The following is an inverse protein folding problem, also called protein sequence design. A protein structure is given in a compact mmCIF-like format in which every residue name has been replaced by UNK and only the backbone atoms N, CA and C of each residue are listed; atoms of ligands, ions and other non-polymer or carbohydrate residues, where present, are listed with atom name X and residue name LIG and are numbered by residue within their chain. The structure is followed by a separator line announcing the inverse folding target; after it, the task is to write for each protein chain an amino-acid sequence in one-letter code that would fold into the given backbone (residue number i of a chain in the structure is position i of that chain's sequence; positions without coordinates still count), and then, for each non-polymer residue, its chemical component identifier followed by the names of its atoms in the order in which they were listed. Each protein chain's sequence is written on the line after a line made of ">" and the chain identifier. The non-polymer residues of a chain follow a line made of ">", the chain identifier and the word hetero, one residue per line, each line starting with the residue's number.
data_IF_896495674934
#
_entry.id   IF_896495674934
#
_cell.length_a   1.000
_cell.length_b   1.000
_cell.length_c   1.000
_cell.angle_alpha   90.00
_cell.angle_beta   90.00
_cell.angle_gamma   90.00
#
_symmetry.space_group_name_H-M   'P 1'
#
loop_
_entity.id
_entity.type
_entity.pdbx_description
1 polymer ?
#
# COMPACT_ATOMS: atom_id res chain seq x y z
N UNK A 1 -57.25 6.03 12.71
CA UNK A 1 -56.14 4.78 13.01
C UNK A 1 -55.35 4.51 11.39
N UNK A 2 -54.49 5.03 11.00
CA UNK A 2 -54.91 4.83 9.68
C UNK A 2 -53.05 4.29 9.83
N UNK A 3 -52.95 2.74 8.83
CA UNK A 3 -51.14 2.02 9.12
C UNK A 3 -50.47 2.50 8.59
N UNK A 4 -49.23 1.83 9.14
CA UNK A 4 -48.04 1.85 9.19
C UNK A 4 -47.72 1.56 7.89
N UNK A 5 -48.09 1.39 6.70
CA UNK A 5 -47.84 1.09 5.71
C UNK A 5 -46.81 1.46 4.28
N UNK A 6 -45.94 2.04 5.21
CA UNK A 6 -44.63 2.66 4.13
C UNK A 6 -43.52 1.71 4.79
N UNK A 7 -43.20 1.00 6.02
CA UNK A 7 -42.05 -0.35 6.18
C UNK A 7 -42.20 -0.80 5.11
N UNK A 8 -42.94 -1.29 3.69
CA UNK A 8 -43.04 -2.44 2.85
C UNK A 8 -42.43 -1.67 1.84
N UNK A 9 -41.83 -1.03 1.58
CA UNK A 9 -41.80 -0.32 0.18
C UNK A 9 -40.04 -0.54 -0.17
N UNK A 10 -39.76 -0.99 -1.18
CA UNK A 10 -38.60 -1.74 -2.07
C UNK A 10 -37.45 -0.96 -0.85
N UNK A 11 -37.51 0.37 -1.19
CA UNK A 11 -36.34 1.05 -0.47
C UNK A 11 -36.13 0.46 0.72
N UNK A 12 -36.72 0.80 1.28
CA UNK A 12 -36.83 0.47 3.22
C UNK A 12 -35.83 -1.08 3.24
N UNK A 13 -36.45 -2.02 2.58
CA UNK A 13 -36.03 -3.02 2.54
C UNK A 13 -34.56 -3.55 2.25
N UNK A 14 -33.79 -2.94 1.28
CA UNK A 14 -32.98 -3.08 0.89
C UNK A 14 -31.57 -3.36 1.75
N UNK A 15 -31.11 -4.44 1.45
CA UNK A 15 -30.21 -4.97 2.59
C UNK A 15 -28.60 -4.58 1.52
N UNK A 16 -27.91 -3.63 1.56
CA UNK A 16 -26.45 -3.21 0.78
C UNK A 16 -25.87 -4.33 0.67
N UNK A 17 -24.85 -4.67 -0.16
CA UNK A 17 -24.49 -5.96 -0.79
C UNK A 17 -23.17 -5.78 0.30
N UNK A 18 -22.66 -7.20 0.45
CA UNK A 18 -20.95 -7.08 1.16
C UNK A 18 -20.53 -6.42 0.42
N UNK A 19 -19.67 -5.08 0.54
CA UNK A 19 -18.51 -4.56 -0.20
C UNK A 19 -17.07 -5.06 0.13
N UNK A 20 -16.37 -5.22 -0.95
CA UNK A 20 -15.57 -5.85 -0.53
C UNK A 20 -14.21 -4.07 -1.44
N UNK A 21 -13.35 -4.47 -0.50
CA UNK A 21 -12.06 -3.36 -0.37
C UNK A 21 -11.12 -4.03 -1.37
N UNK A 22 -10.59 -3.24 -2.52
CA UNK A 22 -9.45 -3.98 -2.94
C UNK A 22 -8.43 -2.40 -3.01
N UNK A 23 -6.75 -2.86 -2.67
CA UNK A 23 -6.27 -1.96 -3.05
C UNK A 23 -5.63 -1.59 -4.13
N UNK A 24 -5.19 -0.30 -4.31
CA UNK A 24 -4.35 -0.33 -5.41
C UNK A 24 -3.24 -0.80 -5.03
N UNK A 25 -2.82 -1.61 -6.36
CA UNK A 25 -1.26 -2.64 -5.84
C UNK A 25 -0.20 -1.89 -5.36
N UNK A 26 0.64 -1.84 -4.40
CA UNK A 26 1.80 -1.21 -3.93
C UNK A 26 2.87 -1.07 -4.64
N UNK A 27 3.11 -2.31 -5.13
CA UNK A 27 3.74 -2.68 -6.57
C UNK A 27 4.08 -1.49 -7.81
N UNK A 28 2.80 -0.60 -7.84
CA UNK A 28 2.33 0.23 -9.04
C UNK A 28 2.51 1.62 -8.38
N UNK A 29 3.27 1.53 -6.86
CA UNK A 29 3.50 2.95 -6.24
C UNK A 29 4.63 3.31 -6.84
N UNK A 30 5.04 3.50 -7.93
CA UNK A 30 6.43 4.02 -8.74
C UNK A 30 7.14 5.21 -8.03
N UNK A 31 6.24 6.42 -8.27
CA UNK A 31 6.69 7.76 -7.73
C UNK A 31 7.23 7.01 -5.88
N UNK A 32 6.64 5.99 -5.06
CA UNK A 32 6.87 6.38 -3.49
C UNK A 32 8.39 4.90 -3.54
N UNK A 33 7.87 3.88 -5.02
CA UNK A 33 8.95 3.53 -4.34
C UNK A 33 10.35 4.17 -4.68
N UNK A 34 10.21 4.76 -6.06
CA UNK A 34 12.03 5.25 -6.12
C UNK A 34 12.14 6.59 -4.98
N UNK A 35 11.16 7.69 -4.79
CA UNK A 35 11.34 8.13 -3.12
C UNK A 35 12.28 7.19 -1.95
N UNK A 36 11.44 6.21 -1.62
CA UNK A 36 11.90 4.97 -0.83
C UNK A 36 13.75 4.97 -1.07
N UNK A 37 13.50 4.31 -2.26
CA UNK A 37 14.98 4.08 -2.81
C UNK A 37 16.24 5.29 -2.64
N UNK A 38 15.79 6.43 -3.27
CA UNK A 38 16.52 7.66 -3.10
C UNK A 38 16.43 7.65 -1.62
N UNK A 39 15.98 7.74 -0.78
CA UNK A 39 16.21 8.12 0.54
C UNK A 39 16.91 6.80 1.73
N UNK A 40 16.58 5.78 1.44
CA UNK A 40 17.34 5.01 1.57
C UNK A 40 18.90 4.55 1.08
N UNK A 41 19.04 4.77 -0.08
CA UNK A 41 20.14 5.19 -0.50
C UNK A 41 21.18 6.13 -0.23
N UNK A 42 20.48 7.26 0.68
CA UNK A 42 21.39 8.32 1.04
C UNK A 42 21.63 8.23 2.35
N UNK A 43 21.08 6.79 3.72
CA UNK A 43 21.07 6.49 4.63
C UNK A 43 21.72 5.37 5.04
N UNK A 44 22.23 5.23 6.45
CA UNK A 44 23.35 4.31 6.60
C UNK A 44 22.31 3.76 7.78
N UNK A 45 22.87 2.24 8.49
CA UNK A 45 22.68 1.57 9.63
C UNK A 45 21.25 2.13 9.96
N UNK A 46 20.81 2.58 11.51
CA UNK A 46 19.48 2.41 12.49
C UNK A 46 19.11 3.57 11.99
N UNK A 47 19.76 4.90 11.31
CA UNK A 47 18.70 5.96 10.30
C UNK A 47 17.96 5.47 9.01
N UNK A 48 18.54 3.97 8.42
CA UNK A 48 17.77 3.51 6.95
C UNK A 48 16.85 2.88 7.85
N UNK A 49 16.96 1.86 8.52
CA UNK A 49 16.06 1.35 9.51
C UNK A 49 14.99 1.90 9.97
N UNK A 50 14.87 2.92 10.84
CA UNK A 50 13.84 3.43 11.45
C UNK A 50 12.92 4.40 10.18
N UNK A 51 13.59 5.20 8.98
CA UNK A 51 12.87 5.22 7.78
C UNK A 51 12.07 4.16 7.55
N UNK A 52 12.86 2.83 7.10
CA UNK A 52 12.03 1.81 6.80
C UNK A 52 10.98 1.26 7.50
N UNK A 53 10.86 1.05 8.58
CA UNK A 53 9.91 1.22 9.38
C UNK A 53 8.69 1.85 9.66
N UNK A 54 9.25 2.86 9.38
CA UNK A 54 8.24 4.21 9.45
C UNK A 54 6.94 4.07 8.02
N UNK A 55 8.12 4.18 6.91
CA UNK A 55 7.31 3.62 5.67
C UNK A 55 5.71 2.45 5.73
N UNK A 56 6.79 1.23 5.95
CA UNK A 56 5.83 0.40 6.40
C UNK A 56 4.95 -0.04 7.26
N UNK A 57 5.64 0.76 8.38
CA UNK A 57 3.94 0.70 9.58
C UNK A 57 3.10 1.78 8.93
N UNK A 58 3.29 2.90 8.43
CA UNK A 58 2.37 4.22 7.78
C UNK A 58 1.72 3.49 7.01
N UNK A 59 2.18 2.66 5.65
CA UNK A 59 1.45 2.14 4.98
C UNK A 59 -0.02 0.68 5.58
N UNK A 60 0.74 0.12 6.45
CA UNK A 60 0.19 -1.18 7.23
C UNK A 60 -1.59 -0.10 8.18
N UNK A 61 -0.98 1.16 8.86
CA UNK A 61 -1.99 1.72 9.51
C UNK A 61 -3.24 2.40 7.88
N UNK A 62 -2.54 2.60 7.49
CA UNK A 62 -3.84 2.97 6.01
C UNK A 62 -4.67 1.90 5.79
N UNK A 63 -3.84 1.01 5.53
CA UNK A 63 -4.20 -0.46 4.63
C UNK A 63 -5.54 -0.86 6.13
N UNK A 64 -5.50 -1.12 6.96
CA UNK A 64 -6.18 -1.73 8.50
C UNK A 64 -7.44 -0.11 8.42
N UNK A 65 -7.08 0.66 8.19
CA UNK A 65 -7.96 1.72 8.53
C UNK A 65 -8.89 1.75 7.19
N UNK A 66 -8.47 1.29 6.15
CA UNK A 66 -9.43 0.75 4.99
C UNK A 66 -9.96 -0.02 5.09
N UNK A 67 -10.10 -0.92 6.24
CA UNK A 67 -10.74 -2.35 6.57
C UNK A 67 -9.91 -3.57 5.58
N UNK A 68 -8.66 -3.61 4.68
CA UNK A 68 -8.13 -4.72 4.31
C UNK A 68 -7.80 -5.75 5.33
N UNK A 69 -8.17 -7.13 4.95
CA UNK A 69 -7.60 -8.01 5.63
C UNK A 69 -6.33 -8.29 5.74
N UNK A 70 -5.71 -8.58 7.35
CA UNK A 70 -4.28 -9.18 7.35
C UNK A 70 -3.15 -9.53 6.08
N UNK A 71 -3.81 -10.96 5.51
CA UNK A 71 -3.20 -11.51 4.37
C UNK A 71 -2.71 -10.40 3.62
N UNK A 72 -3.87 -9.81 2.90
CA UNK A 72 -3.68 -8.78 2.09
C UNK A 72 -3.09 -7.64 2.14
N UNK A 73 -2.92 -7.22 3.40
CA UNK A 73 -1.98 -6.27 3.77
C UNK A 73 -0.42 -6.70 3.38
N UNK A 74 0.22 -8.21 4.07
CA UNK A 74 1.22 -8.44 4.18
C UNK A 74 1.55 -9.11 2.91
N UNK A 75 0.53 -9.44 1.83
CA UNK A 75 0.61 -9.49 0.81
C UNK A 75 1.32 -8.11 -0.14
N UNK A 76 0.53 -7.05 -0.47
CA UNK A 76 0.77 -5.87 -0.75
C UNK A 76 1.98 -5.33 0.41
N UNK A 77 2.09 -5.10 1.49
CA UNK A 77 3.63 -4.79 1.96
C UNK A 77 5.04 -5.36 1.25
N UNK A 78 4.92 -6.14 1.46
CA UNK A 78 5.60 -7.14 0.88
C UNK A 78 6.36 -7.52 -0.87
N UNK A 79 4.87 -6.62 -1.52
CA UNK A 79 5.43 -6.53 -2.93
C UNK A 79 6.37 -5.41 -3.07
N UNK A 80 5.85 -4.22 -2.41
CA UNK A 80 6.07 -3.05 -2.43
C UNK A 80 7.63 -3.28 -1.87
N UNK A 81 8.30 -4.16 -0.77
CA UNK A 81 9.03 -4.05 -0.48
C UNK A 81 10.57 -4.79 -1.51
N UNK A 82 10.00 -5.83 -2.26
CA UNK A 82 10.37 -6.39 -3.29
C UNK A 82 10.47 -5.85 -3.99
N UNK A 83 9.58 -4.77 -4.73
CA UNK A 83 10.07 -3.36 -5.31
C UNK A 83 11.12 -2.78 -5.37
N UNK A 84 10.97 -2.00 -4.21
CA UNK A 84 11.82 -1.36 -3.54
C UNK A 84 13.99 -1.83 -3.38
N UNK A 85 13.32 -3.06 -2.52
CA UNK A 85 14.80 -3.75 -3.11
C UNK A 85 15.44 -4.38 -4.84
N UNK A 86 14.84 -4.50 -4.97
CA UNK A 86 14.92 -4.89 -6.85
C UNK A 86 15.37 -3.43 -7.53
N UNK A 87 14.54 -2.41 -7.34
CA UNK A 87 15.10 -1.17 -7.76
C UNK A 87 16.12 -0.05 -7.13
N UNK A 88 16.58 -0.63 -5.72
CA UNK A 88 18.02 -0.12 -4.97
C UNK A 88 19.10 -1.21 -5.78
N UNK A 89 19.06 -2.30 -5.69
CA UNK A 89 20.17 -2.97 -6.69
C UNK A 89 19.97 -2.99 -7.83
N UNK A 90 19.48 -2.52 -8.65
CA UNK A 90 19.54 -1.93 -10.26
C UNK A 90 19.87 -0.58 -10.27
N UNK A 91 19.76 0.44 -8.89
CA UNK A 91 20.53 1.42 -9.41
C UNK A 91 21.96 1.47 -8.58
N UNK A 92 22.06 0.94 -8.03
CA UNK A 92 23.82 0.47 -7.60
C UNK A 92 24.46 0.07 -9.22
N UNK A 93 23.98 -1.09 -10.11
CA UNK A 93 24.15 -0.72 -11.14
C UNK A 93 24.27 -0.21 -11.98
N UNK A 94 25.14 1.60 -12.16
CA UNK A 94 25.66 2.24 -12.47
C UNK A 94 26.12 1.74 -14.14
N UNK A 95 25.69 1.56 -14.91
CA UNK A 95 26.66 1.29 -16.33
C UNK A 95 27.73 2.13 -16.29
N UNK A 96 28.92 1.20 -15.85
CA UNK A 96 30.60 1.44 -16.13
C UNK A 96 30.28 1.43 -17.46
N UNK A 97 29.99 2.75 -18.47
CA UNK A 97 30.53 3.08 -19.70
C UNK A 97 31.54 4.00 -19.41
N UNK A 98 32.75 3.06 -19.55
CA UNK A 98 34.23 4.04 -19.61
C UNK A 98 34.26 4.69 -21.09
N UNK A 99 34.33 6.13 -21.05
CA UNK A 99 34.14 6.89 -22.34
C UNK A 99 34.84 7.86 -22.36
N UNK A 100 36.02 8.30 -22.26
CA UNK A 100 37.03 9.31 -22.74
C UNK A 100 38.81 8.79 -22.71
#
# INVERSE_FOLDING_TARGET
>A
MSTDQHRDLPLFRWTPPACVVIPFPTVKRIGKIRRTVEVLSGRNGKSADQYWHQIISGMRSQMIAAGLPDDVIEAELRSFADAVFVTMNRGCQRPGGDAA
#
